data_IF_882977422181
#
_entry.id   IF_882977422181
#
_cell.length_a   1.000
_cell.length_b   1.000
_cell.length_c   1.000
_cell.angle_alpha   90.00
_cell.angle_beta   90.00
_cell.angle_gamma   90.00
#
_symmetry.space_group_name_H-M   'P 1'
#
loop_
_entity.id
_entity.type
_entity.pdbx_description
1 polymer ?
#
# COMPACT_ATOMS: atom_id res chain seq x y z
N UNK A 1 18.66 -13.07 -10.63
CA UNK A 1 19.49 -11.57 -11.22
C UNK A 1 18.72 -10.41 -10.13
N UNK A 2 19.55 -10.23 -8.89
CA UNK A 2 19.28 -10.02 -7.62
C UNK A 2 20.05 -9.31 -7.02
N UNK A 3 20.81 -8.63 -7.51
CA UNK A 3 22.31 -8.42 -7.32
C UNK A 3 23.17 -6.63 -8.06
N UNK A 4 22.04 -6.33 -8.32
CA UNK A 4 22.30 -4.73 -9.09
C UNK A 4 21.24 -3.20 -8.97
N UNK A 5 20.70 -3.46 -7.72
CA UNK A 5 19.95 -2.43 -7.48
C UNK A 5 20.67 -1.25 -6.25
N UNK A 6 22.04 -1.48 -5.82
CA UNK A 6 22.20 -0.92 -4.96
C UNK A 6 23.65 0.19 -5.51
N UNK A 7 23.27 0.97 -7.02
CA UNK A 7 24.04 1.97 -7.51
C UNK A 7 23.84 3.16 -6.40
N UNK A 8 24.19 3.78 -5.35
CA UNK A 8 24.22 4.66 -4.26
C UNK A 8 25.37 5.82 -5.17
N UNK A 9 24.99 6.51 -5.68
CA UNK A 9 25.59 7.42 -6.09
C UNK A 9 25.54 8.77 -4.93
N UNK A 10 26.54 7.75 -3.45
CA UNK A 10 26.42 8.82 -2.58
C UNK A 10 27.95 9.44 -2.17
N UNK A 11 27.82 10.95 -2.73
CA UNK A 11 28.45 11.62 -2.17
C UNK A 11 27.91 11.10 -0.46
N UNK A 12 28.89 11.09 0.35
CA UNK A 12 28.27 10.58 1.97
C UNK A 12 27.66 11.91 2.50
N UNK A 13 26.59 11.93 2.33
CA UNK A 13 25.93 13.08 3.12
C UNK A 13 26.26 12.99 4.77
N UNK A 14 26.42 11.80 5.03
CA UNK A 14 26.86 11.21 6.30
C UNK A 14 27.95 12.51 7.26
N UNK A 15 29.01 12.49 5.64
CA UNK A 15 30.16 13.60 6.53
C UNK A 15 29.83 14.78 6.79
N UNK A 16 29.07 15.67 5.93
CA UNK A 16 28.39 16.66 6.64
C UNK A 16 27.82 16.84 7.88
N UNK A 17 26.77 15.98 8.10
CA UNK A 17 25.73 15.56 9.53
C UNK A 17 26.82 15.92 10.63
N UNK A 18 26.42 16.72 11.79
CA UNK A 18 26.77 16.94 12.70
C UNK A 18 25.68 17.03 14.09
N UNK A 19 25.62 16.64 15.19
CA UNK A 19 25.18 16.94 16.15
C UNK A 19 25.99 17.93 16.59
N UNK A 20 24.86 19.58 17.39
CA UNK A 20 23.26 19.45 17.45
C UNK A 20 23.17 19.45 15.99
N UNK A 21 21.78 19.31 15.91
CA UNK A 21 21.03 19.51 14.41
C UNK A 21 19.38 19.51 15.00
N UNK A 22 18.67 20.21 14.10
CA UNK A 22 17.52 20.65 13.83
C UNK A 22 16.98 20.51 12.22
N UNK A 23 16.04 19.23 12.61
CA UNK A 23 15.61 18.24 11.43
C UNK A 23 14.11 18.46 10.82
N UNK A 24 13.57 19.08 9.81
CA UNK A 24 12.01 19.01 9.74
C UNK A 24 12.00 18.11 8.71
N UNK A 25 10.99 16.70 8.54
CA UNK A 25 10.70 15.58 7.63
C UNK A 25 9.46 16.10 7.29
N UNK A 26 9.28 15.86 5.69
CA UNK A 26 7.62 15.99 5.58
C UNK A 26 7.21 14.59 4.46
N UNK A 27 6.42 13.96 5.09
CA UNK A 27 6.06 12.81 3.39
C UNK A 27 4.46 13.18 2.95
N UNK A 28 4.76 12.75 1.74
CA UNK A 28 3.28 13.33 0.79
C UNK A 28 3.10 11.93 0.05
N UNK A 29 2.03 11.32 0.40
CA UNK A 29 1.17 10.58 -0.72
C UNK A 29 0.92 10.98 -1.84
N UNK A 30 1.20 10.39 -2.99
CA UNK A 30 0.85 10.59 -4.35
C UNK A 30 -0.19 9.96 -4.81
N UNK A 31 -1.41 10.95 -5.33
CA UNK A 31 -2.52 9.98 -6.03
C UNK A 31 -1.73 9.59 -7.00
N UNK A 32 -1.35 10.11 -7.89
CA UNK A 32 -1.34 9.90 -9.37
C UNK A 32 0.40 9.97 -9.34
N UNK A 33 1.06 9.37 -8.79
CA UNK A 33 2.33 8.59 -9.44
C UNK A 33 3.02 9.27 -10.32
N UNK A 34 2.66 8.56 -11.58
CA UNK A 34 3.27 8.79 -12.71
C UNK A 34 3.37 10.00 -13.43
N UNK A 35 2.20 11.28 -12.70
CA UNK A 35 2.17 12.81 -13.48
C UNK A 35 3.01 13.45 -11.71
N UNK A 36 2.55 13.15 -10.66
CA UNK A 36 3.56 13.62 -9.39
C UNK A 36 4.54 13.14 -9.28
N UNK A 37 5.44 12.23 -9.13
CA UNK A 37 6.37 12.04 -9.36
C UNK A 37 7.59 13.24 -9.81
N UNK A 38 7.18 13.05 -11.19
CA UNK A 38 8.33 13.99 -12.09
C UNK A 38 8.08 15.13 -11.80
N UNK A 39 6.66 15.94 -11.19
CA UNK A 39 5.93 17.55 -10.50
C UNK A 39 6.89 17.52 -9.32
N UNK A 40 6.93 16.57 -8.23
CA UNK A 40 7.84 16.67 -7.25
C UNK A 40 9.25 16.84 -7.34
N UNK A 41 9.81 16.66 -8.27
CA UNK A 41 10.74 16.49 -8.89
C UNK A 41 11.58 18.18 -8.96
N UNK A 42 10.34 18.77 -10.26
CA UNK A 42 10.05 20.05 -10.38
C UNK A 42 9.73 21.17 -9.84
N UNK A 43 9.68 20.81 -8.53
CA UNK A 43 8.98 21.79 -7.11
C UNK A 43 10.51 21.40 -6.16
N UNK A 44 11.53 20.44 -6.13
CA UNK A 44 12.16 20.25 -5.61
C UNK A 44 13.50 21.23 -5.95
N UNK A 45 13.08 20.89 -7.24
CA UNK A 45 14.74 22.10 -8.08
C UNK A 45 14.20 23.49 -8.26
N UNK A 46 12.72 24.07 -8.04
CA UNK A 46 12.59 25.08 -7.74
C UNK A 46 12.78 25.48 -6.03
N UNK A 47 12.56 24.55 -5.17
CA UNK A 47 12.93 25.09 -3.71
C UNK A 47 14.42 25.11 -3.85
N UNK A 48 15.37 24.37 -4.21
CA UNK A 48 16.80 24.89 -4.61
C UNK A 48 17.46 25.99 -5.17
N UNK A 49 16.61 26.55 -5.80
CA UNK A 49 16.68 28.27 -6.49
C UNK A 49 15.97 29.06 -5.26
N UNK A 50 15.19 29.17 -4.94
CA UNK A 50 14.42 30.10 -3.77
C UNK A 50 15.38 30.16 -2.70
N UNK A 51 15.68 29.08 -2.34
CA UNK A 51 16.68 29.07 -1.58
C UNK A 51 18.26 29.69 -2.00
N UNK A 52 18.43 29.87 -3.14
CA UNK A 52 19.39 29.97 -3.78
C UNK A 52 20.79 29.56 -3.67
N UNK A 53 20.45 27.87 -3.84
CA UNK A 53 21.70 27.23 -3.53
C UNK A 53 22.51 27.01 -4.87
N UNK A 54 23.44 26.58 -4.97
CA UNK A 54 24.74 26.76 -5.98
C UNK A 54 24.45 25.29 -6.67
N UNK A 55 24.53 25.18 -8.04
CA UNK A 55 24.79 24.26 -8.32
C UNK A 55 25.43 23.55 -7.92
N UNK A 56 26.56 23.45 -7.68
CA UNK A 56 27.79 23.23 -7.23
C UNK A 56 27.10 21.92 -6.15
N UNK A 57 26.67 22.40 -5.39
CA UNK A 57 26.27 22.03 -3.93
C UNK A 57 24.64 21.56 -4.19
N UNK A 58 24.71 21.04 -5.32
CA UNK A 58 23.62 20.24 -5.42
C UNK A 58 23.78 19.27 -6.62
N UNK A 59 22.71 18.35 -6.21
CA UNK A 59 22.64 16.69 -7.02
C UNK A 59 20.76 16.30 -7.13
N UNK A 60 20.19 16.42 -8.38
CA UNK A 60 19.02 15.69 -8.69
C UNK A 60 19.02 14.72 -9.81
N UNK A 61 18.62 13.60 -9.12
CA UNK A 61 18.27 12.51 -10.56
C UNK A 61 16.91 12.23 -10.05
N UNK A 62 16.17 11.30 -11.05
CA UNK A 62 14.97 11.07 -10.75
C UNK A 62 14.10 10.63 -9.67
N UNK A 63 14.79 10.12 -8.94
CA UNK A 63 14.07 9.85 -7.75
C UNK A 63 14.64 10.51 -6.58
N UNK A 64 16.20 10.71 -6.54
CA UNK A 64 16.01 11.40 -5.55
C UNK A 64 17.02 13.51 -5.53
N UNK A 65 17.18 13.91 -4.80
CA UNK A 65 18.21 14.85 -4.84
C UNK A 65 18.46 15.68 -3.30
N UNK A 66 19.38 16.38 -3.30
CA UNK A 66 20.31 17.11 -2.14
C UNK A 66 20.68 18.30 -2.80
N UNK A 67 20.31 19.51 -1.60
CA UNK A 67 21.21 20.59 -1.75
C UNK A 67 21.74 21.25 -0.33
N UNK A 68 23.27 21.98 -0.84
CA UNK A 68 23.99 22.27 0.47
C UNK A 68 23.98 23.69 0.58
N UNK A 69 23.95 24.69 1.56
CA UNK A 69 23.85 25.95 1.43
C UNK A 69 24.61 26.15 3.28
N UNK A 70 25.46 27.18 2.91
CA UNK A 70 26.21 27.64 4.14
C UNK A 70 26.16 29.09 3.60
N UNK A 71 25.82 29.71 5.40
CA UNK A 71 25.39 30.80 5.65
C UNK A 71 26.69 31.28 6.20
N UNK A 72 26.76 33.08 6.06
CA UNK A 72 27.88 33.28 6.41
C UNK A 72 28.15 33.33 8.13
N UNK A 73 27.11 32.91 8.77
CA UNK A 73 27.42 32.80 10.26
C UNK A 73 28.25 31.19 10.52
N UNK A 74 28.21 30.42 9.52
CA UNK A 74 28.70 28.90 9.85
C UNK A 74 27.82 28.14 9.88
N UNK A 75 26.34 28.22 9.61
CA UNK A 75 25.08 27.51 9.57
C UNK A 75 24.94 27.06 8.49
N UNK A 76 24.93 25.98 8.20
CA UNK A 76 24.71 24.72 7.33
C UNK A 76 23.16 24.45 6.88
N UNK A 77 22.62 24.08 6.11
CA UNK A 77 21.36 23.89 5.61
C UNK A 77 21.67 22.76 4.60
N UNK A 78 20.88 21.12 4.99
CA UNK A 78 20.80 20.64 3.87
C UNK A 78 19.56 20.12 3.68
N UNK A 79 19.44 19.87 2.61
CA UNK A 79 17.62 19.20 1.81
C UNK A 79 17.84 18.18 1.36
N UNK A 80 16.96 17.17 1.41
CA UNK A 80 16.96 16.28 0.88
C UNK A 80 15.56 15.88 -0.17
N UNK A 81 15.55 15.32 -0.65
CA UNK A 81 14.28 14.75 -1.14
C UNK A 81 14.32 13.27 -2.22
N UNK A 82 13.58 12.57 -1.75
CA UNK A 82 12.93 11.19 -2.39
C UNK A 82 12.31 11.10 -2.72
N UNK A 83 12.02 10.33 -3.74
CA UNK A 83 10.85 10.02 -4.83
C UNK A 83 10.95 8.26 -4.18
N UNK A 84 9.79 7.62 -3.66
CA UNK A 84 9.63 6.39 -3.96
C UNK A 84 7.98 5.96 -4.64
N UNK A 85 7.53 4.60 -4.46
CA UNK A 85 6.59 4.10 -5.58
C UNK A 85 5.32 5.02 -4.90
N UNK A 86 4.98 5.38 -4.15
CA UNK A 86 3.62 5.63 -3.80
C UNK A 86 3.67 7.20 -2.78
N UNK A 87 5.13 7.71 -2.14
CA UNK A 87 5.10 8.79 -1.89
C UNK A 87 6.48 9.36 -2.08
N UNK A 88 6.43 10.84 -1.73
CA UNK A 88 7.87 11.66 -1.67
C UNK A 88 7.80 12.27 -0.71
N UNK A 89 9.12 12.77 0.22
CA UNK A 89 9.53 13.31 1.25
C UNK A 89 10.60 14.11 0.60
N UNK A 90 10.28 14.90 1.46
CA UNK A 90 11.09 16.11 2.03
C UNK A 90 12.00 16.06 3.07
N UNK A 91 13.45 15.97 3.81
CA UNK A 91 14.33 16.14 4.77
C UNK A 91 14.86 17.25 4.73
N UNK A 92 14.60 18.52 5.68
CA UNK A 92 15.45 19.16 6.15
C UNK A 92 16.41 19.38 6.96
N UNK A 93 17.86 19.87 7.17
CA UNK A 93 18.50 19.57 8.37
C UNK A 93 19.23 21.46 8.50
N UNK A 94 19.40 21.89 9.96
CA UNK A 94 19.89 22.76 9.92
C UNK A 94 20.88 22.57 10.93
N UNK A 95 21.92 22.63 10.53
CA UNK A 95 23.24 22.38 11.66
C UNK A 95 23.70 23.65 11.73
N UNK A 96 23.34 23.90 13.33
CA UNK A 96 23.83 25.46 13.54
C UNK A 96 25.28 25.46 13.80
N UNK A 97 26.02 26.65 13.91
CA UNK A 97 27.32 27.19 14.26
C UNK A 97 27.37 26.58 15.79
N UNK A 98 28.50 26.59 16.38
CA UNK A 98 28.87 26.18 17.76
C UNK A 98 28.93 27.32 18.58
N UNK A 99 28.46 28.75 17.88
CA UNK A 99 28.63 30.15 18.38
C UNK A 99 26.77 30.16 18.54
N UNK A 100 26.42 29.33 18.02
CA UNK A 100 24.88 30.24 17.90
C UNK A 100 23.78 29.21 18.16
N UNK A 101 23.54 28.16 19.62
CA UNK A 101 23.10 28.34 20.96
C UNK A 101 22.78 26.85 20.40
N UNK A 102 21.47 26.28 21.43
CA UNK A 102 21.14 24.86 21.25
C UNK A 102 19.66 24.59 20.04
N UNK A 103 20.05 23.94 18.84
CA UNK A 103 18.57 24.15 18.55
C UNK A 103 17.12 24.07 19.36
N UNK A 104 16.03 24.40 18.78
CA UNK A 104 15.13 23.93 19.64
C UNK A 104 13.81 23.94 18.81
N UNK A 105 12.33 23.32 19.20
CA UNK A 105 11.31 23.00 18.38
C UNK A 105 10.68 23.96 17.82
N UNK A 106 9.88 23.86 16.76
CA UNK A 106 9.41 25.22 16.03
C UNK A 106 9.59 25.12 14.45
N UNK A 107 9.77 26.68 14.05
CA UNK A 107 10.47 26.84 12.75
C UNK A 107 11.89 26.50 12.45
N UNK A 108 12.51 26.36 11.79
CA UNK A 108 13.98 26.33 11.35
C UNK A 108 15.00 27.63 11.31
N UNK A 109 15.50 27.31 12.32
CA UNK A 109 16.44 29.31 12.45
C UNK A 109 17.20 29.08 11.59
N UNK A 110 17.29 28.73 10.74
CA UNK A 110 18.50 29.16 9.34
C UNK A 110 18.52 30.64 9.01
N UNK A 111 19.34 30.92 8.73
CA UNK A 111 19.11 32.25 8.12
C UNK A 111 17.85 33.08 6.95
N UNK A 112 16.87 33.76 7.40
CA UNK A 112 16.30 33.90 5.89
C UNK A 112 15.80 33.00 5.15
N UNK A 113 15.41 31.68 5.85
CA UNK A 113 14.82 30.43 5.61
C UNK A 113 12.78 30.47 5.65
N UNK A 114 12.62 30.60 4.20
CA UNK A 114 11.51 30.12 4.32
C UNK A 114 10.82 29.23 3.61
N UNK A 115 9.89 27.72 3.71
CA UNK A 115 9.48 26.69 3.21
C UNK A 115 8.69 27.61 1.80
N UNK A 116 8.83 27.68 0.82
CA UNK A 116 8.03 28.38 -0.28
C UNK A 116 6.98 27.78 -0.98
N UNK A 117 7.14 26.67 -0.75
CA UNK A 117 5.89 25.21 -1.33
C UNK A 117 5.38 24.89 -0.48
N UNK A 118 4.08 24.61 -1.34
CA UNK A 118 2.88 23.95 -1.27
C UNK A 118 3.02 22.59 -1.72
N UNK A 119 3.22 21.47 -1.13
CA UNK A 119 3.67 20.35 -1.70
C UNK A 119 2.59 19.77 -2.13
N UNK A 120 2.49 18.86 -3.47
CA UNK A 120 1.58 18.30 -3.77
C UNK A 120 1.40 17.04 -3.10
N UNK A 121 -0.22 16.22 -3.16
CA UNK A 121 -0.50 14.99 -2.97
C UNK A 121 -0.84 15.11 -1.32
N UNK A 122 -1.15 14.34 -0.97
CA UNK A 122 -1.87 14.09 0.66
C UNK A 122 -0.90 14.04 1.92
N UNK A 123 -0.50 14.80 2.50
CA UNK A 123 0.08 14.86 4.27
C UNK A 123 0.30 13.22 4.38
N UNK A 124 1.41 12.59 4.44
CA UNK A 124 1.72 11.88 5.51
C UNK A 124 1.78 11.90 6.96
N UNK A 125 2.59 12.39 7.16
CA UNK A 125 3.22 12.56 8.08
C UNK A 125 4.10 13.86 8.30
N UNK A 126 4.51 14.81 9.48
CA UNK A 126 5.23 16.01 9.51
C UNK A 126 6.49 15.67 10.90
N UNK A 127 7.60 15.62 10.56
CA UNK A 127 8.41 15.87 12.32
C UNK A 127 8.91 17.09 12.16
N UNK A 128 9.15 17.04 13.33
CA UNK A 128 10.43 18.08 13.86
C UNK A 128 11.56 17.40 14.95
N UNK A 129 12.02 17.15 14.17
CA UNK A 129 13.27 16.59 15.14
C UNK A 129 14.39 17.40 15.53
N UNK A 130 14.79 16.98 17.05
CA UNK A 130 16.03 17.73 17.28
C UNK A 130 17.08 16.25 18.02
N UNK A 131 18.67 16.61 17.14
CA UNK A 131 19.49 16.02 17.54
C UNK A 131 20.64 16.64 18.40
N UNK A 132 20.54 16.49 20.03
CA UNK A 132 21.37 16.79 20.59
C UNK A 132 22.88 15.93 21.02
N UNK A 133 23.86 17.02 21.34
CA UNK A 133 24.85 15.74 22.03
C UNK A 133 24.52 16.08 23.50
N UNK A 134 24.77 14.48 24.32
CA UNK A 134 25.35 14.84 25.96
C UNK A 134 23.84 13.46 26.10
N UNK A 135 23.47 13.70 27.56
CA UNK A 135 22.50 13.51 28.44
C UNK A 135 21.25 13.87 28.10
N UNK A 136 20.30 12.60 28.01
CA UNK A 136 18.60 13.33 27.64
C UNK A 136 18.52 14.19 29.04
N UNK A 137 17.69 15.26 28.81
CA UNK A 137 17.23 15.92 29.37
C UNK A 137 16.56 15.43 30.87
N UNK A 138 15.94 16.27 31.76
CA UNK A 138 15.45 15.40 33.11
C UNK A 138 13.64 15.17 32.17
N UNK A 139 12.83 14.37 32.45
CA UNK A 139 11.76 14.04 32.10
C UNK A 139 10.53 15.22 32.01
N UNK A 140 11.06 16.51 33.04
CA UNK A 140 9.75 17.05 33.63
C UNK A 140 10.33 18.36 32.36
N UNK A 141 11.40 18.85 32.05
CA UNK A 141 11.92 19.45 31.37
C UNK A 141 10.97 19.42 29.40
N UNK A 142 11.24 17.81 29.43
CA UNK A 142 11.28 17.16 27.89
C UNK A 142 9.13 17.68 27.88
N UNK A 143 9.07 17.18 29.18
CA UNK A 143 7.08 17.28 29.12
C UNK A 143 7.02 19.10 28.63
N UNK A 144 7.30 19.77 29.23
CA UNK A 144 7.23 21.13 28.82
C UNK A 144 7.14 21.18 27.16
N UNK A 145 8.04 20.51 26.59
CA UNK A 145 8.56 21.06 25.16
C UNK A 145 7.66 19.72 24.33
N UNK A 146 7.18 19.01 24.57
CA UNK A 146 6.32 18.17 23.76
C UNK A 146 5.26 17.90 23.56
N UNK A 147 4.20 18.30 23.18
CA UNK A 147 2.65 18.44 22.79
C UNK A 147 2.34 17.51 23.55
N UNK A 148 0.62 16.93 24.18
CA UNK A 148 0.39 15.93 24.85
C UNK A 148 0.82 15.01 26.19
N UNK A 149 -0.08 14.57 26.43
CA UNK A 149 -0.38 13.83 28.04
C UNK A 149 0.42 12.95 28.18
N UNK A 150 0.86 12.16 27.18
CA UNK A 150 2.56 11.06 27.48
C UNK A 150 3.58 11.16 26.39
N UNK A 151 4.65 10.70 27.50
CA UNK A 151 5.95 10.78 27.17
C UNK A 151 6.39 8.99 26.81
N UNK A 152 6.73 9.18 25.41
CA UNK A 152 7.78 7.73 24.97
C UNK A 152 9.21 7.83 25.16
N UNK A 153 9.71 6.99 25.04
CA UNK A 153 11.16 7.06 25.16
C UNK A 153 12.44 5.76 25.47
N UNK A 154 12.88 5.80 24.69
CA UNK A 154 13.88 4.43 24.61
C UNK A 154 15.68 4.72 24.46
N UNK A 155 16.24 3.71 24.85
CA UNK A 155 17.56 3.59 24.31
C UNK A 155 17.55 2.94 23.17
N UNK A 156 18.30 3.42 22.13
CA UNK A 156 18.36 2.81 20.66
C UNK A 156 20.12 2.44 20.11
N UNK A 157 20.33 1.89 18.96
CA UNK A 157 21.46 1.59 18.48
C UNK A 157 23.09 1.30 19.38
N UNK A 158 23.06 1.14 20.12
CA UNK A 158 24.21 1.03 21.17
C UNK A 158 24.00 1.66 22.76
N UNK A 159 23.10 1.47 23.14
CA UNK A 159 22.36 1.99 24.59
C UNK A 159 22.96 3.48 25.04
N UNK A 160 23.57 4.19 24.00
CA UNK A 160 24.33 5.94 24.47
C UNK A 160 23.16 6.50 23.61
N UNK A 161 22.41 6.51 22.63
CA UNK A 161 21.52 7.23 22.13
C UNK A 161 20.35 6.74 23.12
N UNK A 162 19.57 8.04 23.34
CA UNK A 162 18.20 7.80 24.17
C UNK A 162 17.59 9.23 22.62
N UNK A 163 16.39 8.66 22.34
CA UNK A 163 14.60 8.82 21.45
C UNK A 163 13.87 9.28 22.74
N UNK A 164 13.15 10.55 22.53
CA UNK A 164 11.85 10.76 23.05
C UNK A 164 11.11 11.79 22.30
N UNK A 165 10.02 10.99 22.43
CA UNK A 165 8.50 11.62 21.34
C UNK A 165 7.21 11.28 22.41
N UNK A 166 6.57 12.54 22.09
CA UNK A 166 5.04 12.29 22.26
C UNK A 166 3.94 11.53 21.74
N UNK A 167 4.46 11.51 20.07
CA UNK A 167 3.54 10.81 19.29
C UNK A 167 2.27 11.66 18.99
N UNK A 168 2.01 12.75 19.59
CA UNK A 168 1.26 13.70 19.49
C UNK A 168 1.44 15.08 18.54
N UNK A 169 0.91 15.44 17.23
CA UNK A 169 1.14 16.70 16.96
C UNK A 169 0.94 17.89 17.51
N UNK A 170 2.03 18.64 17.05
CA UNK A 170 1.79 20.20 17.19
C UNK A 170 0.83 21.26 16.62
N UNK A 171 0.65 22.44 17.00
CA UNK A 171 -0.54 23.20 16.71
C UNK A 171 0.15 23.40 14.92
N UNK A 172 1.32 22.71 14.54
CA UNK A 172 1.65 22.77 13.21
C UNK A 172 1.23 21.28 12.22
N UNK A 173 0.83 20.51 12.96
CA UNK A 173 0.45 18.84 12.52
C UNK A 173 1.80 18.31 12.66
N UNK A 174 3.04 18.92 13.58
CA UNK A 174 4.49 18.00 13.48
C UNK A 174 4.57 17.26 14.73
N UNK A 175 4.98 16.02 14.78
CA UNK A 175 5.40 15.14 16.05
C UNK A 175 6.71 15.62 16.20
N UNK A 176 6.67 15.62 17.39
CA UNK A 176 8.52 16.17 18.12
C UNK A 176 9.21 14.86 18.30
N UNK A 177 10.54 14.59 18.14
CA UNK A 177 10.92 14.10 18.63
C UNK A 177 12.25 14.67 19.43
N UNK A 178 13.05 14.29 20.67
CA UNK A 178 14.31 14.59 20.69
C UNK A 178 15.39 13.42 20.93
N UNK A 179 16.60 13.78 20.30
CA UNK A 179 17.51 12.27 20.22
C UNK A 179 18.68 12.84 20.78
N UNK A 180 19.04 12.09 21.86
CA UNK A 180 20.33 12.88 22.68
C UNK A 180 21.32 11.96 22.12
N UNK A 181 22.23 12.11 21.70
CA UNK A 181 23.55 11.36 20.72
C UNK A 181 24.50 11.18 21.77
N UNK A 182 24.75 9.85 22.07
CA UNK A 182 26.05 9.51 23.19
C UNK A 182 26.88 10.26 23.13
N UNK A 183 28.23 10.72 24.12
CA UNK A 183 29.19 11.16 23.87
C UNK A 183 30.58 10.98 22.94
N UNK A 184 30.02 9.75 22.31
CA UNK A 184 31.42 8.90 21.37
C UNK A 184 31.00 9.66 20.33
N UNK A 185 31.69 10.32 20.26
CA UNK A 185 32.04 11.26 18.64
C UNK A 185 31.88 10.65 17.56
N UNK A 186 30.47 11.03 16.97
CA UNK A 186 29.94 10.07 15.70
C UNK A 186 30.60 9.59 14.79
N UNK A 187 30.06 8.51 14.25
CA UNK A 187 30.55 7.92 12.94
C UNK A 187 29.10 8.46 12.64
N UNK A 188 29.42 10.27 11.63
CA UNK A 188 28.65 10.50 10.98
C UNK A 188 27.22 10.16 10.67
N UNK A 189 27.84 8.58 9.74
CA UNK A 189 26.50 7.63 9.18
C UNK A 189 25.42 7.56 10.16
N UNK A 190 25.93 7.70 11.55
CA UNK A 190 24.87 6.76 12.74
C UNK A 190 23.84 8.16 12.97
N UNK A 191 23.96 9.33 12.93
CA UNK A 191 22.99 10.39 12.90
C UNK A 191 21.87 10.09 11.44
N UNK A 192 22.77 9.86 10.58
CA UNK A 192 21.53 9.42 9.37
C UNK A 192 20.77 8.39 9.67
N UNK A 193 21.37 7.06 9.88
CA UNK A 193 20.43 5.94 10.50
C UNK A 193 19.43 5.84 11.29
N UNK A 194 19.81 6.78 12.87
CA UNK A 194 19.18 6.96 13.29
C UNK A 194 17.57 7.93 13.00
N UNK A 195 18.10 9.26 12.14
CA UNK A 195 16.88 10.06 11.43
C UNK A 195 16.69 9.21 10.81
N UNK A 196 16.75 8.29 9.61
CA UNK A 196 16.06 7.40 8.69
C UNK A 196 15.30 6.37 9.54
N UNK A 197 15.47 5.80 10.67
CA UNK A 197 14.89 4.70 11.18
C UNK A 197 13.70 5.26 11.63
N UNK A 198 13.89 7.01 12.35
CA UNK A 198 12.82 7.94 12.99
C UNK A 198 11.79 7.72 11.54
N UNK A 199 11.74 8.46 10.57
CA UNK A 199 11.39 9.18 9.76
C UNK A 199 10.51 7.27 8.78
N UNK A 200 11.11 6.49 8.85
CA UNK A 200 10.75 5.18 8.15
C UNK A 200 9.61 4.60 9.08
N UNK A 201 9.89 4.73 10.50
CA UNK A 201 8.57 4.39 11.42
C UNK A 201 7.48 5.36 11.41
N UNK A 202 7.52 6.49 11.12
CA UNK A 202 6.49 7.46 11.21
C UNK A 202 5.71 7.48 9.47
N UNK A 203 6.91 7.28 8.48
CA UNK A 203 6.15 7.51 7.33
C UNK A 203 5.06 6.12 7.34
N UNK A 204 5.47 5.12 7.19
CA UNK A 204 5.02 3.88 6.97
C UNK A 204 3.99 3.68 8.02
N UNK A 205 4.32 4.25 9.41
CA UNK A 205 2.81 3.60 10.63
C UNK A 205 2.07 4.69 9.99
N UNK A 206 2.25 5.72 9.64
CA UNK A 206 1.07 6.64 9.29
C UNK A 206 0.13 6.16 8.06
N UNK A 207 1.37 5.90 6.72
CA UNK A 207 0.61 5.17 5.46
C UNK A 207 -0.52 3.65 6.35
N UNK A 208 -0.17 3.12 7.22
CA UNK A 208 -0.95 2.26 7.78
C UNK A 208 -1.80 2.84 8.01
N UNK A 209 -1.76 3.51 8.98
CA UNK A 209 -3.11 4.26 9.42
C UNK A 209 -4.24 4.57 8.75
N UNK A 210 -3.83 5.47 7.73
CA UNK A 210 -4.57 6.23 5.82
C UNK A 210 -5.18 4.91 5.89
N UNK A 211 -5.12 3.74 6.01
CA UNK A 211 -6.09 2.70 5.29
C UNK A 211 -6.87 1.79 5.76
N UNK A 212 -6.68 2.16 7.77
CA UNK A 212 -7.47 1.61 8.54
C UNK A 212 -8.83 2.04 8.15
N UNK A 213 -9.50 3.42 7.77
CA UNK A 213 -10.94 3.32 7.07
C UNK A 213 -11.51 2.30 5.99
N UNK A 214 -10.31 2.28 4.96
CA UNK A 214 -10.50 1.55 4.04
C UNK A 214 -10.73 0.09 4.20
N UNK A 215 -10.04 -0.13 5.15
CA UNK A 215 -10.17 -1.68 5.34
C UNK A 215 -11.60 -1.75 6.76
N UNK A 216 -12.19 -1.17 7.32
CA UNK A 216 -13.36 -1.26 7.93
C UNK A 216 -14.39 -1.39 7.04
N UNK A 217 -14.33 -0.01 5.44
CA UNK A 217 -15.46 -0.47 4.45
C UNK A 217 -15.47 -1.69 3.91
N UNK A 218 -13.99 -2.16 3.50
CA UNK A 218 -14.31 -3.41 3.03
C UNK A 218 -14.62 -4.80 4.22
N UNK A 219 -14.65 -4.87 4.81
CA UNK A 219 -15.28 -5.85 5.86
C UNK A 219 -16.68 -5.14 6.21
N UNK A 220 -17.45 -4.47 5.72
CA UNK A 220 -18.57 -4.29 5.52
C UNK A 220 -18.98 -4.48 4.52
N UNK A 221 -18.75 -4.29 3.38
CA UNK A 221 -18.90 -4.72 2.03
C UNK A 221 -18.68 -5.62 1.90
N UNK A 222 -17.62 -6.96 2.14
CA UNK A 222 -17.43 -7.93 2.24
C UNK A 222 -18.51 -9.00 3.37
N UNK A 223 -19.12 -8.78 4.32
CA UNK A 223 -19.84 -9.32 5.35
C UNK A 223 -21.31 -9.09 4.12
N UNK A 224 -21.68 -7.86 3.61
CA UNK A 224 -22.92 -7.55 3.25
C UNK A 224 -23.21 -8.70 1.78
N UNK A 225 -22.02 -8.23 1.33
CA UNK A 225 -21.64 -9.19 0.35
C UNK A 225 -21.89 -11.03 0.67
N UNK A 226 -21.14 -11.59 1.17
CA UNK A 226 -21.53 -12.75 1.60
C UNK A 226 -23.17 -13.05 2.62
N UNK A 227 -23.72 -12.53 3.09
CA UNK A 227 -24.99 -12.34 3.37
C UNK A 227 -26.13 -12.56 2.57
N UNK A 228 -26.00 -11.57 1.17
CA UNK A 228 -27.02 -11.74 0.35
C UNK A 228 -26.51 -13.19 -0.62
N UNK A 229 -24.77 -13.64 -0.71
CA UNK A 229 -24.70 -14.84 -1.42
C UNK A 229 -25.63 -16.46 -0.71
N UNK A 230 -25.18 -16.54 0.88
CA UNK A 230 -25.86 -17.18 1.60
C UNK A 230 -26.88 -17.62 1.51
N UNK A 231 -28.06 -15.99 1.08
CA UNK A 231 -29.33 -16.06 1.33
C UNK A 231 -29.91 -16.67 -0.05
N UNK A 232 -29.02 -16.19 -1.28
CA UNK A 232 -29.11 -16.77 -2.45
C UNK A 232 -29.28 -17.98 -2.33
N UNK A 233 -27.70 -18.88 -2.40
CA UNK A 233 -27.98 -20.47 -2.32
C UNK A 233 -28.58 -21.03 -1.57
N UNK A 234 -29.01 -20.73 -0.12
CA UNK A 234 -30.49 -21.34 0.35
C UNK A 234 -31.29 -21.13 -0.49
N UNK A 235 -32.23 -19.93 -1.41
CA UNK A 235 -33.15 -19.99 -2.05
C UNK A 235 -33.10 -21.02 -3.48
N UNK A 236 -31.95 -21.06 -3.98
CA UNK A 236 -31.17 -22.09 -5.23
C UNK A 236 -31.52 -23.54 -4.78
N UNK A 237 -30.84 -23.95 -3.93
CA UNK A 237 -30.85 -25.26 -3.65
C UNK A 237 -32.20 -25.70 -2.81
N UNK A 238 -33.02 -25.17 -1.72
CA UNK A 238 -34.27 -25.28 -1.42
C UNK A 238 -35.25 -25.96 -2.80
N UNK A 239 -35.23 -24.69 -3.92
CA UNK A 239 -36.15 -24.54 -4.94
C UNK A 239 -35.56 -25.46 -6.56
N UNK A 240 -34.82 -25.75 -6.47
CA UNK A 240 -33.39 -26.34 -7.81
C UNK A 240 -34.53 -28.01 -7.76
N UNK A 241 -35.19 -28.20 -7.24
CA UNK A 241 -35.79 -29.39 -7.59
C UNK A 241 -37.03 -29.52 -8.36
N UNK A 242 -37.85 -27.77 -7.83
CA UNK A 242 -39.26 -28.18 -8.73
C UNK A 242 -39.17 -26.67 -9.33
N UNK A 243 -37.75 -26.43 -10.19
CA UNK A 243 -37.65 -25.41 -10.68
C UNK A 243 -37.57 -25.58 -12.31
N UNK A 244 -38.73 -24.70 -12.46
CA UNK A 244 -38.82 -24.42 -14.26
C UNK A 244 -37.65 -23.67 -15.27
N UNK A 245 -37.65 -24.13 -16.59
CA UNK A 245 -36.86 -23.68 -17.62
C UNK A 245 -36.36 -22.00 -17.35
N UNK A 246 -37.25 -21.20 -16.87
CA UNK A 246 -37.60 -19.64 -16.64
C UNK A 246 -36.64 -19.31 -15.51
N UNK A 247 -37.14 -20.17 -14.20
CA UNK A 247 -36.07 -19.51 -12.61
C UNK A 247 -34.88 -20.37 -13.12
N UNK A 248 -34.43 -21.84 -13.49
CA UNK A 248 -33.16 -21.99 -14.06
C UNK A 248 -32.34 -21.12 -14.74
N UNK A 249 -32.79 -20.29 -15.63
CA UNK A 249 -32.13 -18.91 -16.40
C UNK A 249 -32.41 -17.93 -15.70
N UNK A 250 -32.97 -17.72 -14.60
CA UNK A 250 -33.18 -16.26 -13.97
C UNK A 250 -31.85 -16.35 -13.06
N UNK A 251 -31.62 -17.88 -12.31
CA UNK A 251 -30.84 -18.39 -11.53
C UNK A 251 -29.37 -17.91 -12.11
N UNK A 252 -29.00 -18.55 -13.10
CA UNK A 252 -28.28 -18.51 -13.98
C UNK A 252 -27.48 -17.46 -14.19
N UNK A 253 -28.37 -16.32 -14.73
CA UNK A 253 -27.85 -15.05 -14.59
C UNK A 253 -27.42 -14.07 -13.71
N UNK A 254 -28.72 -14.82 -12.52
CA UNK A 254 -27.63 -13.67 -11.02
C UNK A 254 -26.82 -14.24 -10.63
N UNK A 255 -26.34 -15.50 -10.94
CA UNK A 255 -24.95 -16.42 -10.05
C UNK A 255 -23.95 -15.71 -10.96
N UNK A 256 -24.05 -15.91 -12.64
CA UNK A 256 -23.31 -15.37 -13.35
C UNK A 256 -22.89 -13.47 -13.44
N UNK A 257 -23.92 -12.75 -12.77
CA UNK A 257 -23.58 -11.34 -12.36
C UNK A 257 -22.98 -11.06 -10.95
N UNK A 258 -23.14 -12.27 -10.41
CA UNK A 258 -22.73 -12.51 -8.68
C UNK A 258 -21.27 -12.70 -8.44
N UNK A 259 -20.81 -13.67 -9.48
CA UNK A 259 -19.67 -13.97 -9.93
C UNK A 259 -18.44 -12.62 -10.21
N UNK A 260 -19.09 -12.05 -11.17
CA UNK A 260 -18.58 -10.69 -11.93
C UNK A 260 -18.77 -9.75 -10.82
N UNK A 261 -19.39 -9.39 -10.18
CA UNK A 261 -19.61 -8.48 -8.78
C UNK A 261 -18.25 -9.28 -7.88
N UNK A 262 -18.04 -10.50 -7.63
CA UNK A 262 -17.01 -11.12 -6.34
C UNK A 262 -15.75 -10.30 -7.53
N UNK A 263 -15.36 -10.82 -8.45
CA UNK A 263 -14.18 -10.47 -8.73
C UNK A 263 -13.78 -8.84 -9.20
N UNK A 264 -14.45 -8.73 -9.20
CA UNK A 264 -14.25 -6.83 -9.65
C UNK A 264 -14.35 -5.92 -7.93
N UNK A 265 -15.01 -6.57 -7.10
CA UNK A 265 -14.88 -6.22 -5.57
C UNK A 265 -13.26 -7.03 -5.10
N UNK A 266 -13.04 -8.46 -5.29
CA UNK A 266 -11.92 -8.64 -5.05
C UNK A 266 -10.42 -8.07 -5.75
N UNK A 267 -10.84 -7.73 -6.85
CA UNK A 267 -9.77 -6.98 -7.57
C UNK A 267 -9.42 -5.59 -7.06
N UNK A 268 -10.58 -4.56 -6.85
CA UNK A 268 -10.79 -3.55 -6.02
C UNK A 268 -9.79 -3.42 -5.12
N UNK A 269 -10.39 -4.14 -3.95
CA UNK A 269 -9.59 -4.31 -2.60
C UNK A 269 -8.62 -4.86 -2.13
N UNK A 270 -8.19 -6.09 -3.16
CA UNK A 270 -6.95 -6.30 -3.47
C UNK A 270 -6.02 -5.24 -3.85
N UNK A 271 -5.75 -4.67 -4.73
CA UNK A 271 -5.00 -2.80 -5.08
C UNK A 271 -5.14 -2.67 -4.05
N UNK A 272 -6.52 -1.77 -3.52
CA UNK A 272 -6.51 -0.73 -2.47
C UNK A 272 -5.31 -1.42 -1.14
N UNK A 273 -5.59 -2.63 -0.71
CA UNK A 273 -4.84 -2.87 0.63
C UNK A 273 -3.81 -4.03 0.20
N UNK A 274 -3.11 -3.85 -0.81
CA UNK A 274 -1.90 -4.99 -0.99
C UNK A 274 -0.81 -4.33 -0.76
N UNK A 275 -0.63 -2.78 -0.09
CA UNK A 275 0.49 -1.90 0.29
C UNK A 275 0.73 -1.98 1.85
N UNK A 276 -0.34 -2.35 2.60
CA UNK A 276 -0.46 -2.62 3.96
C UNK A 276 0.44 -3.98 4.54
N UNK A 277 0.64 -4.66 3.94
CA UNK A 277 1.48 -5.80 4.44
C UNK A 277 3.15 -5.30 4.09
N UNK A 278 3.74 -4.83 3.30
CA UNK A 278 4.89 -4.26 3.23
C UNK A 278 5.27 -2.56 4.15
N UNK A 279 4.17 -2.26 4.44
CA UNK A 279 4.01 -1.19 5.28
C UNK A 279 4.25 -1.32 6.53
N UNK A 280 3.42 -2.74 6.96
CA UNK A 280 3.76 -3.06 8.49
C UNK A 280 5.08 -3.94 8.36
N UNK A 281 5.56 -4.60 7.71
CA UNK A 281 6.83 -5.60 7.74
C UNK A 281 7.57 -4.54 7.73
N UNK A 282 7.74 -3.18 6.96
CA UNK A 282 8.59 -2.17 7.24
C UNK A 282 9.11 -1.61 8.22
N UNK A 283 7.90 -1.37 8.97
CA UNK A 283 7.81 -0.77 10.73
C UNK A 283 8.49 -2.11 11.47
N UNK A 284 7.96 -3.05 11.86
CA UNK A 284 8.26 -4.21 12.62
C UNK A 284 9.87 -4.43 12.46
N UNK A 285 10.04 -4.57 11.12
CA UNK A 285 12.01 -4.60 10.66
C UNK A 285 12.69 -3.45 11.50
N UNK A 286 12.03 -2.08 10.43
CA UNK A 286 13.08 -0.78 11.39
C UNK A 286 12.89 -0.89 12.65
N UNK A 287 11.79 -1.61 13.43
CA UNK A 287 12.07 -1.19 15.03
C UNK A 287 13.07 -2.48 15.45
N UNK A 288 12.57 -3.55 15.12
CA UNK A 288 13.68 -4.47 15.62
C UNK A 288 15.13 -4.23 14.68
N UNK A 289 15.81 -2.97 14.22
CA UNK A 289 16.70 -2.81 13.74
C UNK A 289 17.21 -1.45 14.72
N UNK A 290 16.36 -1.58 15.38
CA UNK A 290 16.77 -0.10 16.29
C UNK A 290 17.39 -0.88 17.43
N UNK A 291 17.24 -1.94 17.84
CA UNK A 291 17.70 -3.01 18.86
C UNK A 291 16.99 -1.38 20.36
N UNK A 292 16.07 -1.45 20.35
CA UNK A 292 15.23 -0.88 21.46
C UNK A 292 15.77 -1.44 23.01
N UNK A 293 15.92 -0.25 23.80
CA UNK A 293 15.99 -0.53 24.88
C UNK A 293 14.84 -0.20 26.31
N UNK A 294 14.40 -0.10 27.66
CA UNK A 294 13.89 0.44 28.33
C UNK A 294 14.65 2.01 28.45
N UNK A 295 14.00 2.96 28.90
CA UNK A 295 14.51 3.83 29.54
C UNK A 295 13.92 4.27 30.87
N UNK A 296 14.37 4.72 31.85
CA UNK A 296 13.76 4.63 32.66
C UNK A 296 12.61 5.60 32.86
N UNK A 297 11.27 5.87 33.84
CA UNK A 297 10.19 6.51 33.66
C UNK A 297 9.51 6.88 32.17
N UNK A 298 10.20 6.01 31.34
CA UNK A 298 9.64 6.64 29.82
C UNK A 298 8.49 4.80 29.37
N UNK A 299 7.69 4.70 28.93
CA UNK A 299 7.00 3.66 28.12
C UNK A 299 8.07 3.99 26.72
N UNK A 300 8.67 2.51 26.08
CA UNK A 300 9.20 2.30 24.47
C UNK A 300 8.21 2.78 23.84
N UNK A 301 9.22 3.66 22.57
CA UNK A 301 8.61 3.72 21.66
C UNK A 301 7.85 2.87 20.68
N UNK A 302 7.83 1.84 21.10
CA UNK A 302 7.63 0.85 19.99
C UNK A 302 6.52 0.37 20.94
N UNK A 303 6.24 0.60 22.24
CA UNK A 303 4.37 0.02 22.44
C UNK A 303 3.74 1.24 21.12
N UNK A 304 3.66 2.29 21.66
CA UNK A 304 2.90 3.00 20.59
C UNK A 304 2.53 2.71 19.30
N UNK A 305 3.81 2.21 18.43
CA UNK A 305 3.96 1.97 17.32
C UNK A 305 3.15 1.08 17.25
N UNK A 306 3.25 -0.32 17.71
CA UNK A 306 2.86 -1.28 17.38
C UNK A 306 1.51 -1.26 18.60
N UNK A 307 1.29 -0.68 19.29
CA UNK A 307 -0.19 -0.87 20.10
C UNK A 307 -1.60 -0.43 18.77
N UNK A 308 -0.87 1.09 17.89
CA UNK A 308 -1.62 1.38 17.40
C UNK A 308 -1.56 0.85 15.45
N UNK A 309 -0.96 -0.16 15.45
CA UNK A 309 -0.96 -1.06 14.13
C UNK A 309 -1.27 -2.86 14.53
N UNK A 310 -1.29 -3.17 16.01
CA UNK A 310 -1.72 -4.06 16.30
C UNK A 310 -3.61 -5.00 15.52
N UNK A 311 -3.24 -5.84 15.09
CA UNK A 311 -4.39 -6.24 14.34
C UNK A 311 -4.84 -5.96 13.21
N UNK A 312 -3.71 -4.90 12.58
CA UNK A 312 -4.71 -4.08 11.21
C UNK A 312 -3.77 -5.03 10.37
N UNK A 313 -2.30 -5.57 10.52
CA UNK A 313 -2.12 -6.44 9.10
C UNK A 313 -2.72 -7.83 9.18
N UNK A 314 -3.05 -8.41 10.24
CA UNK A 314 -3.46 -9.61 10.28
C UNK A 314 -5.27 -9.98 9.75
N UNK A 315 -5.51 -8.31 10.18
CA UNK A 315 -7.03 -8.45 9.57
C UNK A 315 -7.32 -8.18 8.07
N UNK A 316 -5.72 -7.39 7.96
CA UNK A 316 -6.45 -7.26 6.01
C UNK A 316 -5.50 -8.76 5.61
N UNK A 317 -4.65 -9.45 6.09
CA UNK A 317 -4.61 -10.51 5.51
C UNK A 317 -5.52 -11.63 6.14
N UNK A 318 -6.42 -11.59 6.91
CA UNK A 318 -7.65 -12.77 7.01
C UNK A 318 -9.01 -12.03 6.27
N UNK A 319 -9.47 -11.01 6.03
CA UNK A 319 -9.84 -10.46 4.75
C UNK A 319 -9.43 -10.71 3.37
N UNK A 320 -8.17 -10.83 3.01
CA UNK A 320 -7.52 -11.13 1.62
C UNK A 320 -8.16 -12.31 1.57
N UNK A 321 -7.90 -13.40 2.62
CA UNK A 321 -8.14 -14.44 2.33
C UNK A 321 -9.82 -15.08 2.51
N UNK A 322 -10.38 -14.34 2.92
CA UNK A 322 -11.73 -14.39 2.67
C UNK A 322 -12.08 -14.37 1.55
N UNK A 323 -11.38 -13.11 0.79
CA UNK A 323 -12.28 -12.66 -0.19
C UNK A 323 -11.96 -13.52 -1.46
N UNK A 324 -10.32 -14.18 -1.32
CA UNK A 324 -9.87 -15.33 -1.86
C UNK A 324 -10.92 -16.39 -2.09
N UNK A 325 -11.38 -16.91 -0.96
CA UNK A 325 -12.44 -18.06 -0.63
C UNK A 325 -13.65 -17.84 -1.41
N UNK A 326 -13.99 -16.32 -1.08
CA UNK A 326 -15.25 -15.92 -1.86
C UNK A 326 -14.98 -15.85 -3.60
N UNK A 327 -14.13 -15.61 -3.98
CA UNK A 327 -13.61 -15.98 -5.32
C UNK A 327 -13.30 -17.21 -5.98
N UNK A 328 -12.73 -17.85 -5.11
CA UNK A 328 -12.33 -19.14 -5.58
C UNK A 328 -13.31 -20.38 -4.58
N UNK A 329 -14.91 -19.94 -4.77
CA UNK A 329 -16.15 -20.51 -4.33
C UNK A 329 -16.00 -21.36 -5.82
N UNK A 330 -15.03 -22.93 -5.61
CA UNK A 330 -15.62 -23.82 -6.60
C UNK A 330 -16.73 -24.25 -6.30
N UNK A 331 -17.57 -24.19 -5.99
CA UNK A 331 -18.76 -24.49 -6.28
C UNK A 331 -20.31 -23.08 -6.46
N UNK A 332 -19.87 -22.09 -6.62
CA UNK A 332 -20.84 -21.17 -7.88
C UNK A 332 -20.03 -21.61 -8.88
N UNK A 333 -19.02 -21.56 -9.22
CA UNK A 333 -18.62 -21.60 -10.61
C UNK A 333 -19.12 -22.99 -10.93
N UNK A 334 -18.96 -24.50 -10.37
CA UNK A 334 -19.64 -25.37 -10.84
C UNK A 334 -21.21 -25.32 -10.73
N UNK A 335 -21.65 -24.99 -9.73
CA UNK A 335 -23.02 -24.80 -9.87
C UNK A 335 -23.85 -24.20 -11.04
N UNK A 336 -23.01 -23.03 -11.54
CA UNK A 336 -23.39 -22.12 -12.68
C UNK A 336 -23.19 -22.75 -14.24
N UNK A 337 -21.78 -23.17 -13.83
CA UNK A 337 -21.46 -24.71 -14.92
C UNK A 337 -22.83 -26.21 -15.26
N UNK A 338 -23.12 -26.47 -13.80
CA UNK A 338 -24.24 -27.52 -14.25
C UNK A 338 -25.35 -26.70 -14.29
N UNK A 339 -25.92 -25.68 -14.48
CA UNK A 339 -27.06 -25.01 -14.30
C UNK A 339 -27.11 -24.70 -15.92
N UNK A 340 -25.71 -23.80 -16.47
CA UNK A 340 -25.62 -23.92 -17.79
C UNK A 340 -25.69 -25.11 -18.39
N UNK A 341 -25.38 -26.24 -18.21
CA UNK A 341 -25.63 -27.49 -18.87
C UNK A 341 -27.02 -28.11 -19.62
N UNK A 342 -27.85 -27.83 -18.53
CA UNK A 342 -29.40 -27.91 -18.14
C UNK A 342 -29.83 -26.66 -19.15
N UNK A 343 -29.82 -25.41 -18.68
CA UNK A 343 -30.38 -24.20 -19.46
C UNK A 343 -30.04 -24.44 -21.05
N UNK A 344 -28.72 -24.96 -21.39
CA UNK A 344 -28.51 -24.71 -22.52
C UNK A 344 -29.43 -26.31 -23.44
N UNK A 345 -29.04 -27.15 -22.67
CA UNK A 345 -29.83 -28.33 -23.47
C UNK A 345 -31.61 -27.75 -23.72
N UNK A 346 -31.64 -27.13 -22.98
CA UNK A 346 -33.29 -26.98 -22.81
C UNK A 346 -33.56 -26.38 -24.09
N UNK A 347 -32.51 -25.07 -24.45
CA UNK A 347 -32.82 -24.24 -25.66
C UNK A 347 -32.52 -24.85 -26.90
N UNK A 348 -30.91 -25.95 -26.86
CA UNK A 348 -31.22 -26.82 -28.41
C UNK A 348 -32.48 -27.81 -28.85
N UNK A 349 -32.78 -28.43 -27.57
CA UNK A 349 -34.20 -29.04 -27.34
C UNK A 349 -35.39 -28.47 -27.85
N UNK A 350 -35.60 -27.20 -27.25
CA UNK A 350 -36.77 -26.33 -27.77
C UNK A 350 -36.38 -25.66 -29.40
N UNK A 351 -35.22 -25.01 -29.63
CA UNK A 351 -34.64 -24.95 -31.01
C UNK A 351 -34.89 -26.34 -31.92
N UNK A 352 -34.60 -27.13 -31.75
CA UNK A 352 -34.91 -28.04 -32.70
C UNK A 352 -36.02 -28.80 -32.96
N UNK A 353 -37.04 -28.62 -31.78
CA UNK A 353 -38.76 -29.02 -31.94
C UNK A 353 -39.15 -27.70 -33.12
N UNK A 354 -38.50 -26.74 -33.13
CA UNK A 354 -38.95 -25.95 -34.36
C UNK A 354 -38.50 -26.23 -35.66
N UNK A 355 -37.20 -26.92 -36.01
CA UNK A 355 -36.32 -27.36 -36.98
C UNK A 355 -37.24 -28.47 -37.64
N UNK A 356 -37.47 -29.40 -36.85
CA UNK A 356 -37.68 -30.52 -37.06
C UNK A 356 -39.33 -30.68 -36.94
N UNK A 357 -40.47 -29.69 -37.14
CA UNK A 357 -41.74 -29.23 -37.14
C UNK A 357 -41.56 -28.75 -38.82
N UNK A 358 -40.39 -27.97 -38.76
CA UNK A 358 -40.52 -27.44 -40.31
C UNK A 358 -40.06 -28.34 -41.59
N UNK A 359 -39.17 -29.73 -40.88
CA UNK A 359 -38.52 -30.75 -41.94
C UNK A 359 -40.09 -30.98 -41.72
N UNK A 360 -40.99 -31.74 -41.07
CA UNK A 360 -42.15 -32.46 -41.23
C UNK A 360 -43.02 -31.42 -42.09
N UNK A 361 -43.20 -30.19 -42.06
CA UNK A 361 -44.29 -29.54 -43.03
C UNK A 361 -43.62 -29.75 -44.40
N UNK A 362 -42.39 -29.83 -44.30
CA UNK A 362 -41.53 -29.96 -46.14
C UNK A 362 -41.68 -31.38 -46.42
N UNK A 363 -42.11 -32.92 -45.48
CA UNK A 363 -42.43 -33.87 -45.29
C UNK A 363 -40.89 -34.60 -46.09
N UNK A 364 -40.07 -34.21 -45.09
CA UNK A 364 -38.33 -34.84 -44.63
C UNK A 364 -38.94 -35.75 -43.71
N UNK A 365 -39.59 -35.27 -42.43
CA UNK A 365 -39.64 -36.31 -41.47
C UNK A 365 -41.05 -36.64 -41.15
N UNK A 366 -41.13 -37.94 -40.64
CA UNK A 366 -42.87 -38.53 -40.79
C UNK A 366 -43.53 -37.98 -39.52
N UNK A 367 -42.87 -38.24 -38.45
CA UNK A 367 -43.29 -37.51 -37.11
C UNK A 367 -42.07 -36.68 -36.24
N UNK A 368 -42.50 -35.54 -36.34
CA UNK A 368 -41.16 -33.93 -35.44
C UNK A 368 -41.23 -34.56 -33.97
N UNK A 369 -42.40 -35.25 -33.46
CA UNK A 369 -42.65 -35.58 -31.83
C UNK A 369 -41.36 -36.65 -31.69
N UNK A 370 -41.65 -37.41 -32.32
CA UNK A 370 -40.23 -38.98 -32.13
C UNK A 370 -38.82 -38.34 -32.64
N UNK A 371 -38.48 -37.66 -33.30
CA UNK A 371 -37.47 -36.93 -33.60
C UNK A 371 -37.33 -35.85 -32.65
N UNK A 372 -38.19 -35.05 -32.34
CA UNK A 372 -37.65 -34.17 -30.71
C UNK A 372 -37.31 -35.44 -29.50
N UNK A 373 -37.96 -35.92 -29.42
CA UNK A 373 -37.75 -37.17 -28.02
C UNK A 373 -36.23 -37.69 -27.84
N UNK A 374 -35.63 -38.00 -29.50
CA UNK A 374 -34.45 -38.43 -29.53
C UNK A 374 -33.34 -37.53 -29.32
N UNK A 375 -33.87 -36.41 -29.94
CA UNK A 375 -32.94 -35.36 -29.82
C UNK A 375 -32.66 -34.93 -28.34
N UNK A 376 -33.74 -35.00 -27.53
CA UNK A 376 -32.92 -34.51 -26.18
C UNK A 376 -31.48 -35.21 -25.26
N UNK A 377 -31.80 -36.68 -25.51
CA UNK A 377 -30.22 -37.05 -24.96
C UNK A 377 -28.95 -36.27 -25.91
N UNK A 378 -29.36 -36.56 -27.27
CA UNK A 378 -28.49 -35.68 -28.21
C UNK A 378 -27.93 -34.04 -27.36
N UNK A 379 -28.89 -33.23 -27.13
CA UNK A 379 -29.20 -31.71 -27.05
C UNK A 379 -28.05 -31.78 -24.91
N UNK A 380 -28.17 -32.51 -24.49
CA UNK A 380 -27.60 -32.96 -23.31
C UNK A 380 -25.33 -32.89 -23.72
N UNK A 381 -25.77 -33.89 -24.21
CA UNK A 381 -24.39 -34.52 -24.90
C UNK A 381 -23.63 -33.21 -25.63
N UNK A 382 -24.38 -32.73 -26.15
CA UNK A 382 -23.74 -31.41 -27.00
C UNK A 382 -23.50 -30.04 -26.22
N UNK A 383 -24.43 -29.88 -24.88
CA UNK A 383 -24.43 -29.25 -24.36
C UNK A 383 -23.20 -29.63 -23.38
N UNK A 384 -23.18 -30.43 -22.67
CA UNK A 384 -21.55 -30.87 -22.28
C UNK A 384 -20.80 -30.14 -22.54
N UNK A 385 -19.73 -31.15 -24.11
CA UNK A 385 -19.46 -30.74 -25.13
C UNK A 385 -18.79 -29.35 -25.43
N UNK A 386 -19.87 -28.42 -25.33
CA UNK A 386 -20.15 -27.21 -25.22
C UNK A 386 -19.02 -26.40 -24.22
N UNK A 387 -19.52 -26.58 -23.17
CA UNK A 387 -19.42 -25.92 -22.14
C UNK A 387 -17.80 -26.53 -21.36
N UNK A 388 -17.73 -28.08 -22.19
CA UNK A 388 -15.91 -28.21 -21.60
C UNK A 388 -15.49 -28.07 -23.03
N UNK A 389 -15.84 -27.93 -23.81
CA UNK A 389 -14.98 -27.26 -25.46
C UNK A 389 -14.65 -25.50 -25.32
N UNK A 390 -15.79 -24.68 -24.74
CA UNK A 390 -15.39 -23.41 -24.30
C UNK A 390 -14.52 -23.09 -23.05
N UNK A 391 -14.49 -23.65 -22.37
CA UNK A 391 -13.58 -24.11 -21.04
C UNK A 391 -11.72 -24.20 -21.83
N UNK A 392 -11.71 -24.80 -22.40
CA UNK A 392 -10.12 -25.40 -22.88
C UNK A 392 -10.02 -24.57 -23.66
N UNK A 393 -10.73 -24.21 -24.74
CA UNK A 393 -10.58 -22.80 -25.54
C UNK A 393 -10.22 -21.12 -25.13
N UNK A 394 -11.23 -20.93 -23.94
CA UNK A 394 -10.45 -19.75 -23.29
C UNK A 394 -8.92 -19.89 -22.56
N UNK A 395 -8.87 -20.91 -21.89
CA UNK A 395 -7.68 -21.44 -21.27
C UNK A 395 -6.56 -21.24 -22.17
N UNK A 396 -6.48 -21.83 -23.50
CA UNK A 396 -5.54 -21.57 -24.53
C UNK A 396 -5.45 -20.34 -24.67
N UNK A 397 -6.63 -19.34 -24.84
CA UNK A 397 -6.15 -17.92 -25.07
C UNK A 397 -6.14 -17.17 -24.28
N UNK A 398 -6.04 -17.36 -22.96
CA UNK A 398 -5.69 -16.62 -21.75
C UNK A 398 -4.13 -16.97 -21.66
N UNK A 399 -3.76 -18.09 -21.53
CA UNK A 399 -2.15 -18.59 -21.74
C UNK A 399 -1.51 -18.01 -22.98
N UNK A 400 -2.04 -18.20 -24.20
CA UNK A 400 -1.49 -17.25 -25.21
C UNK A 400 -1.30 -15.81 -25.06
N UNK A 401 -1.74 -14.88 -24.03
CA UNK A 401 -1.91 -13.64 -24.17
C UNK A 401 -0.96 -13.09 -23.11
N UNK A 402 -0.27 -13.93 -22.09
CA UNK A 402 0.83 -13.60 -21.60
C UNK A 402 1.76 -13.16 -22.45
N UNK A 403 2.45 -11.79 -22.78
CA UNK A 403 3.85 -11.28 -23.15
C UNK A 403 4.49 -11.95 -22.56
N UNK A 404 5.14 -12.92 -23.35
CA UNK A 404 6.34 -13.51 -23.52
C UNK A 404 7.67 -12.27 -23.01
N UNK A 405 7.88 -12.02 -21.87
CA UNK A 405 9.13 -11.22 -21.75
C UNK A 405 10.60 -12.52 -22.08
N UNK A 406 10.59 -12.33 -23.16
CA UNK A 406 12.08 -12.32 -23.95
C UNK A 406 13.34 -12.38 -23.03
N UNK A 407 13.17 -13.71 -22.37
CA UNK A 407 14.61 -14.16 -22.04
C UNK A 407 15.70 -13.63 -22.93
N UNK A 408 16.59 -12.93 -22.49
CA UNK A 408 17.96 -12.59 -23.14
C UNK A 408 18.96 -13.24 -22.69
N UNK A 409 19.31 -14.51 -23.45
CA UNK A 409 20.59 -14.94 -22.58
C UNK A 409 21.38 -14.40 -23.28
N UNK A 410 22.58 -14.12 -22.26
CA UNK A 410 24.14 -13.94 -23.10
C UNK A 410 24.39 -15.48 -23.09
N UNK A 411 25.20 -15.30 -24.29
CA UNK A 411 26.12 -16.38 -25.17
C UNK A 411 27.30 -15.62 -25.21
N UNK A 412 28.53 -17.08 -24.49
CA UNK A 412 29.17 -16.63 -23.72
C UNK A 412 30.99 -15.40 -23.61
#
# INVERSE_FOLDING_TARGET
>A
MLRKLHERPHQPIGRWLRAPAHVHYKAFRMSDPPTQRPASRVEFQSLLGHLKISAEATYVRENFGYGVKEAGNGDRLILIWQAHTEYYNYQLWHLPSQANGAPTFGPLTFPEYTFPVEPLGTVVCRLDILLTTGMLPPRHELRVLMPGPVLYGSRIFNEQTCVATSFTPDDQERERYWVSVGPSQGDPSRLKDIVDAIVRIETYYHLLLMQKPLFSAAIDQVYKFEQVHLKQREIITNHIGHADSQALQRWLNTLTQDLLKTNRMAGTLHFELSASLPYDRIVHSTLASLAEKPLESYRPTSDYVLSGITGVAEGYQQLLKRIDTLRGGVLLQHTVEGLSVIVIAYYLAGLSGYVFKGLQEMGWLKNANIASAIFVPIAIGLAFGITTFSKKYLHKKLEGKQPMAKADKPEP
#
